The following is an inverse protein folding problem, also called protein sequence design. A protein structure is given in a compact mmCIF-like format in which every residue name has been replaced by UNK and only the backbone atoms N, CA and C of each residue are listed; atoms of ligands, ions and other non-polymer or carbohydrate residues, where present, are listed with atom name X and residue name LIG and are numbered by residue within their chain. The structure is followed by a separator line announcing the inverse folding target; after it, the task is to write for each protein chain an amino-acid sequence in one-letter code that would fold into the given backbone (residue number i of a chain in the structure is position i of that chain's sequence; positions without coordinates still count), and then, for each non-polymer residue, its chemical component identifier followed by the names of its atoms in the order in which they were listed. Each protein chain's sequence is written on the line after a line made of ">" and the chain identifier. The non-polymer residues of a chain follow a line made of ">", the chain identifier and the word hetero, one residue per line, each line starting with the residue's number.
data_IF_555377854535
#
_entry.id   IF_555377854535
#
_cell.length_a   1.000
_cell.length_b   1.000
_cell.length_c   1.000
_cell.angle_alpha   90.00
_cell.angle_beta   90.00
_cell.angle_gamma   90.00
#
_symmetry.space_group_name_H-M   'P 1'
#
loop_
_entity.id
_entity.type
_entity.pdbx_description
1 polymer ?
#
# COMPACT_ATOMS: atom_id res chain seq x y z
N UNK A 1 -19.07 -10.00 39.32
CA UNK A 1 -18.64 -8.79 38.75
C UNK A 1 -18.09 -8.38 37.80
N UNK A 2 -18.65 -8.01 36.54
CA UNK A 2 -18.13 -7.36 35.33
C UNK A 2 -17.52 -7.91 34.22
N UNK A 3 -17.99 -8.68 33.38
CA UNK A 3 -17.21 -9.31 32.26
C UNK A 3 -16.90 -8.52 31.01
N UNK A 4 -16.37 -9.26 30.04
CA UNK A 4 -16.31 -8.64 28.72
C UNK A 4 -15.17 -8.56 28.11
N UNK A 5 -14.26 -9.38 27.81
CA UNK A 5 -13.17 -9.83 27.26
C UNK A 5 -14.27 -10.17 25.56
N UNK A 6 -14.08 -8.68 24.67
CA UNK A 6 -14.79 -9.22 23.48
C UNK A 6 -14.46 -10.53 22.65
N UNK A 7 -16.20 -11.17 22.53
CA UNK A 7 -16.32 -12.45 21.93
C UNK A 7 -16.67 -12.55 20.65
N UNK A 8 -15.94 -12.10 20.01
CA UNK A 8 -16.00 -12.20 18.31
C UNK A 8 -15.17 -12.12 17.82
N UNK A 9 -14.96 -13.14 17.09
CA UNK A 9 -14.02 -13.25 15.84
C UNK A 9 -13.45 -11.30 15.75
N UNK A 10 -11.94 -11.49 15.77
CA UNK A 10 -11.77 -9.90 15.06
C UNK A 10 -11.53 -10.62 14.15
N UNK A 11 -12.25 -10.05 12.99
CA UNK A 11 -12.28 -10.18 11.37
C UNK A 11 -11.46 -9.33 10.88
N UNK A 12 -9.91 -9.86 10.83
CA UNK A 12 -8.77 -8.94 10.52
C UNK A 12 -9.05 -9.06 8.62
N UNK A 13 -9.71 -7.91 8.17
CA UNK A 13 -9.99 -7.69 6.91
C UNK A 13 -8.53 -7.37 6.25
N UNK A 14 -7.50 -8.58 6.01
CA UNK A 14 -6.29 -7.86 6.20
C UNK A 14 -5.15 -8.86 5.13
N UNK A 15 -5.21 -8.61 4.08
CA UNK A 15 -5.32 -9.58 3.05
C UNK A 15 -3.62 -9.65 3.00
N UNK A 16 -3.31 -10.97 3.27
CA UNK A 16 -1.76 -11.25 3.48
C UNK A 16 -1.60 -11.64 2.63
N UNK A 17 0.25 -11.28 2.00
CA UNK A 17 1.03 -12.56 1.75
C UNK A 17 1.87 -13.24 2.15
N UNK A 18 2.45 -14.32 2.11
CA UNK A 18 3.23 -15.03 2.66
C UNK A 18 4.52 -15.28 1.86
N UNK A 19 5.59 -14.80 2.20
CA UNK A 19 7.14 -15.30 2.15
C UNK A 19 7.85 -15.26 3.22
N UNK A 20 7.97 -16.89 3.26
CA UNK A 20 9.09 -17.01 4.41
C UNK A 20 8.35 -17.16 5.48
N UNK A 21 9.34 -16.75 6.72
CA UNK A 21 9.15 -15.77 8.09
C UNK A 21 8.45 -14.30 7.94
N UNK A 22 8.07 -13.73 7.00
CA UNK A 22 7.84 -12.81 6.61
C UNK A 22 6.21 -12.65 6.10
N UNK A 23 5.57 -12.03 6.73
CA UNK A 23 4.21 -11.61 6.46
C UNK A 23 3.77 -10.27 5.79
N UNK A 24 3.55 -10.30 4.95
CA UNK A 24 3.03 -8.75 4.20
C UNK A 24 1.40 -8.35 3.73
N UNK A 25 1.65 -7.71 4.68
CA UNK A 25 -0.06 -7.16 4.74
C UNK A 25 -0.36 -5.80 3.52
N UNK A 26 -1.41 -6.49 2.49
CA UNK A 26 -1.78 -5.94 1.84
C UNK A 26 -2.54 -4.58 1.89
N UNK A 27 -3.00 -4.22 3.41
CA UNK A 27 -3.59 -3.24 4.18
C UNK A 27 -4.73 -3.56 4.46
N UNK A 28 -6.09 -3.25 4.33
CA UNK A 28 -7.50 -3.09 5.47
C UNK A 28 -8.24 -2.43 4.18
N UNK A 29 -9.19 -3.56 3.68
CA UNK A 29 -9.97 -3.73 3.24
C UNK A 29 -10.83 -2.00 2.75
N UNK A 30 -10.81 -1.76 3.85
CA UNK A 30 -12.00 -0.20 4.32
C UNK A 30 -11.14 1.10 3.70
N UNK A 31 -9.81 0.84 3.02
CA UNK A 31 -9.05 2.39 2.72
C UNK A 31 -9.60 2.57 1.45
N UNK A 32 -10.65 3.28 1.27
CA UNK A 32 -11.09 3.49 -0.45
C UNK A 32 -10.00 4.90 -0.54
N UNK A 33 -9.55 4.52 -2.27
CA UNK A 33 -9.04 5.92 -2.70
C UNK A 33 -10.03 6.28 -3.80
N UNK A 34 -10.32 7.71 -4.06
CA UNK A 34 -11.20 8.75 -4.81
C UNK A 34 -9.88 8.85 -5.69
N UNK A 35 -9.65 8.53 -7.04
CA UNK A 35 -8.89 9.48 -7.58
C UNK A 35 -9.59 9.83 -8.85
N UNK A 36 -9.56 11.15 -9.53
CA UNK A 36 -10.18 11.61 -10.16
C UNK A 36 -11.49 10.73 -10.66
N UNK A 37 -12.30 10.61 -9.84
CA UNK A 37 -13.80 9.98 -9.46
C UNK A 37 -13.84 8.69 -9.27
N UNK A 38 -12.85 7.59 -10.17
CA UNK A 38 -12.87 6.57 -9.78
C UNK A 38 -12.88 6.05 -8.42
N UNK A 39 -13.28 4.80 -7.98
CA UNK A 39 -13.27 4.31 -6.56
C UNK A 39 -12.18 3.23 -6.55
N UNK A 40 -10.92 3.71 -5.77
CA UNK A 40 -9.47 2.48 -6.04
C UNK A 40 -9.53 2.08 -4.68
N UNK A 41 -9.55 0.66 -5.06
CA UNK A 41 -9.18 -0.01 -3.31
C UNK A 41 -7.22 -0.47 -3.85
N UNK A 42 -6.41 -0.09 -2.44
CA UNK A 42 -5.50 -0.01 -2.46
C UNK A 42 -5.14 -1.62 -2.56
N UNK A 43 -5.84 -2.45 -1.54
CA UNK A 43 -5.31 -3.78 -1.80
C UNK A 43 -5.31 -4.48 -3.37
N UNK A 44 -6.51 -4.21 -3.82
CA UNK A 44 -6.69 -5.11 -5.10
C UNK A 44 -5.33 -4.26 -5.65
N UNK A 45 -4.84 -2.90 -5.77
CA UNK A 45 -3.50 -2.72 -6.59
C UNK A 45 -2.71 -3.17 -6.30
N UNK A 46 -2.23 -3.06 -4.60
CA UNK A 46 -1.05 -4.00 -4.39
C UNK A 46 -0.90 -5.40 -4.35
N UNK A 47 -1.73 -5.79 -4.62
CA UNK A 47 -2.22 -7.49 -5.31
C UNK A 47 -1.85 -7.91 -6.47
N UNK A 48 -2.40 -7.26 -7.42
CA UNK A 48 -1.42 -7.14 -8.42
C UNK A 48 -0.16 -6.68 -8.85
N UNK A 49 0.75 -5.64 -8.30
CA UNK A 49 2.12 -5.10 -7.98
C UNK A 49 2.67 -6.13 -7.05
N UNK A 50 2.16 -7.45 -6.56
CA UNK A 50 2.77 -8.34 -5.63
C UNK A 50 3.82 -9.02 -6.20
N UNK A 51 3.52 -9.57 -7.73
CA UNK A 51 3.49 -10.29 -8.57
C UNK A 51 5.19 -9.83 -8.84
N UNK A 52 4.92 -8.33 -8.88
CA UNK A 52 6.47 -7.53 -9.37
C UNK A 52 7.09 -7.30 -8.42
N UNK A 53 6.70 -6.54 -7.84
CA UNK A 53 7.33 -5.89 -6.35
C UNK A 53 7.74 -7.15 -5.14
N UNK A 54 9.19 -7.41 -5.05
CA UNK A 54 9.57 -8.36 -3.66
C UNK A 54 9.64 -8.02 -2.64
N UNK A 55 9.90 -6.20 -2.57
CA UNK A 55 10.63 -5.42 -1.58
C UNK A 55 9.62 -4.91 -0.74
N UNK A 56 9.16 -4.82 0.66
CA UNK A 56 7.95 -3.73 0.69
C UNK A 56 7.68 -2.55 0.31
N UNK A 57 5.83 -2.85 0.15
CA UNK A 57 5.62 -1.40 -0.50
C UNK A 57 4.44 -1.69 -0.11
N UNK A 58 3.72 -0.45 -0.41
CA UNK A 58 2.05 -0.50 -0.13
C UNK A 58 1.73 1.25 -1.07
N UNK A 59 -0.05 0.65 -1.05
CA UNK A 59 -0.33 2.14 -2.04
C UNK A 59 -0.89 2.90 -0.55
N UNK A 60 -1.13 4.32 -0.96
CA UNK A 60 -1.92 4.95 -0.56
C UNK A 60 -1.96 5.89 -1.18
N UNK A 61 -3.87 7.18 -0.79
CA UNK A 61 -3.94 8.05 -1.13
C UNK A 61 -3.04 9.35 -0.83
N UNK A 62 -3.15 10.18 -1.91
CA UNK A 62 -2.53 11.51 -1.46
C UNK A 62 -3.36 12.33 -1.89
N UNK A 63 -3.60 13.75 -1.13
CA UNK A 63 -4.52 14.74 -1.74
C UNK A 63 -3.92 15.22 -2.98
N UNK A 64 -4.68 15.62 -4.29
CA UNK A 64 -4.68 16.56 -5.37
C UNK A 64 -4.94 17.05 -5.43
N UNK A 65 -5.01 18.40 -6.43
CA UNK A 65 -5.99 19.67 -6.51
C UNK A 65 -7.19 19.44 -7.31
N UNK A 66 -6.71 18.61 -8.72
CA UNK A 66 -7.50 18.43 -9.46
C UNK A 66 -8.46 17.45 -9.41
N UNK A 67 -7.85 16.44 -8.89
CA UNK A 67 -8.29 14.65 -8.99
C UNK A 67 -8.97 14.35 -7.92
N UNK A 68 -8.58 14.93 -6.60
CA UNK A 68 -9.37 14.54 -5.14
C UNK A 68 -7.95 14.04 -4.56
N UNK A 69 -7.83 12.91 -4.59
CA UNK A 69 -7.01 12.13 -4.50
C UNK A 69 -6.33 11.39 -5.90
N UNK A 70 -4.99 11.13 -5.59
CA UNK A 70 -3.87 10.16 -6.06
C UNK A 70 -3.34 8.95 -5.74
N UNK A 71 -3.20 8.03 -6.54
CA UNK A 71 -2.12 7.04 -5.85
C UNK A 71 -1.03 7.20 -6.15
N UNK A 72 -0.54 7.14 -5.12
CA UNK A 72 1.04 7.01 -4.51
C UNK A 72 1.48 5.52 -3.99
N UNK A 73 2.73 5.15 -4.88
CA UNK A 73 3.34 3.53 -4.73
C UNK A 73 4.75 4.03 -3.54
N UNK A 74 4.72 3.61 -2.20
CA UNK A 74 5.44 3.28 -1.49
C UNK A 74 6.50 2.35 -1.35
N UNK A 75 7.33 2.64 -2.04
CA UNK A 75 8.69 0.98 -1.69
C UNK A 75 9.78 1.75 -0.24
N UNK A 76 10.02 0.86 0.13
CA UNK A 76 11.37 0.68 0.49
C UNK A 76 12.29 -0.36 0.30
N UNK A 77 13.67 0.38 0.50
CA UNK A 77 14.64 0.27 0.32
C UNK A 77 15.52 1.02 -0.40
N UNK A 78 16.38 0.85 -1.17
CA UNK A 78 17.15 1.63 -2.35
C UNK A 78 16.97 1.42 -3.42
N UNK A 79 17.00 2.32 -4.19
CA UNK A 79 16.85 2.01 -5.69
C UNK A 79 17.35 2.87 -6.70
N UNK A 80 17.96 2.59 -7.53
CA UNK A 80 18.18 3.55 -8.74
C UNK A 80 17.41 3.91 -9.68
N UNK A 81 17.97 5.17 -10.72
CA UNK A 81 17.07 5.62 -11.37
C UNK A 81 16.38 4.58 -12.55
N UNK A 82 17.51 3.34 -12.72
CA UNK A 82 17.22 2.35 -13.75
C UNK A 82 15.83 1.53 -13.50
N UNK A 83 16.36 0.98 -12.11
CA UNK A 83 15.23 0.40 -11.73
C UNK A 83 14.25 0.85 -11.62
N UNK A 84 13.95 2.14 -11.31
CA UNK A 84 12.57 2.28 -10.92
C UNK A 84 11.70 2.65 -12.06
N UNK A 85 12.69 3.26 -13.03
CA UNK A 85 11.98 3.39 -14.40
C UNK A 85 11.54 2.04 -15.23
N UNK A 86 12.47 0.61 -14.78
CA UNK A 86 11.94 -0.50 -15.55
C UNK A 86 10.50 -0.81 -14.26
N UNK A 87 10.68 -0.39 -13.05
CA UNK A 87 9.28 -0.75 -12.35
C UNK A 87 7.81 -0.17 -12.95
N UNK A 88 8.04 1.71 -13.41
CA UNK A 88 7.21 2.36 -13.79
C UNK A 88 6.25 1.39 -15.54
N UNK A 89 7.65 1.33 -15.96
CA UNK A 89 7.01 0.41 -17.63
C UNK A 89 6.68 -0.89 -17.28
N UNK A 90 6.79 -1.31 -16.35
CA UNK A 90 6.12 -3.27 -15.96
C UNK A 90 4.63 -2.91 -15.07
N UNK A 91 4.74 -1.57 -13.98
CA UNK A 91 3.40 -1.28 -13.33
C UNK A 91 2.22 -0.77 -14.65
N UNK A 92 2.38 -0.36 -15.36
CA UNK A 92 1.89 0.61 -16.93
C UNK A 92 1.44 -0.76 -17.61
N UNK A 93 2.27 -2.08 -17.80
CA UNK A 93 1.78 -3.01 -18.21
C UNK A 93 0.60 -4.47 -17.64
N UNK A 94 0.58 -3.54 -16.38
CA UNK A 94 -0.16 -4.55 -15.26
C UNK A 94 -1.39 -3.88 -14.90
N UNK A 95 -1.62 -2.21 -15.17
CA UNK A 95 -2.65 -1.93 -14.67
C UNK A 95 -3.56 -1.06 -15.49
N UNK A 96 -4.62 -0.88 -15.00
CA UNK A 96 -5.51 0.11 -15.81
C UNK A 96 -4.74 1.18 -15.23
N UNK A 97 -5.40 2.21 -16.82
CA UNK A 97 -4.72 3.37 -16.87
C UNK A 97 -4.60 4.64 -15.53
N UNK A 98 -6.17 4.58 -14.34
CA UNK A 98 -6.45 5.08 -13.54
C UNK A 98 -6.16 4.45 -12.02
N UNK A 99 -5.71 2.96 -12.12
CA UNK A 99 -5.11 2.12 -11.39
C UNK A 99 -3.67 2.65 -11.05
N UNK A 100 -2.77 2.92 -12.01
CA UNK A 100 -1.31 3.58 -12.16
C UNK A 100 -0.99 4.33 -11.06
N UNK A 101 0.07 4.13 -10.21
CA UNK A 101 0.58 5.11 -9.67
C UNK A 101 0.39 6.53 -9.76
N UNK A 102 0.45 7.91 -9.92
CA UNK A 102 0.81 8.81 -10.43
C UNK A 102 2.22 9.87 -9.67
N UNK A 103 2.21 9.30 -8.32
CA UNK A 103 3.39 9.58 -7.78
C UNK A 103 4.13 7.74 -7.54
N UNK A 104 5.50 7.90 -7.22
CA UNK A 104 6.37 6.67 -6.18
C UNK A 104 7.55 7.45 -5.63
N UNK A 105 7.11 6.77 -4.68
CA UNK A 105 8.35 7.12 -3.43
C UNK A 105 9.05 6.37 -2.46
N UNK A 106 10.70 6.03 -2.69
CA UNK A 106 11.13 5.24 -2.00
C UNK A 106 11.84 5.82 -0.61
N UNK A 107 11.74 4.80 -0.10
CA UNK A 107 11.58 5.33 1.31
C UNK A 107 13.37 4.59 1.91
N UNK A 108 13.78 4.85 2.48
CA UNK A 108 15.28 3.71 2.89
C UNK A 108 14.84 2.61 3.96
N UNK A 109 13.73 2.66 4.68
CA UNK A 109 12.92 2.32 5.96
C UNK A 109 11.78 2.79 6.03
N UNK A 110 10.80 1.66 6.37
CA UNK A 110 9.24 1.85 6.69
C UNK A 110 9.44 1.59 8.08
N UNK A 111 8.53 2.64 8.94
CA UNK A 111 8.06 2.23 10.40
C UNK A 111 6.91 0.99 10.35
N UNK A 112 7.37 0.26 11.61
CA UNK A 112 7.09 -0.80 11.85
C UNK A 112 5.62 -0.80 13.18
N UNK A 113 5.02 -1.31 13.56
CA UNK A 113 3.80 -1.53 14.82
C UNK A 113 4.62 -2.59 15.09
N UNK A 114 4.76 -2.97 16.58
CA UNK A 114 4.93 -3.87 17.62
C UNK A 114 4.88 -5.17 17.40
N UNK A 115 3.75 -5.25 16.27
CA UNK A 115 2.97 -6.19 15.97
C UNK A 115 3.89 -7.23 14.31
N UNK A 116 4.94 -6.20 14.17
CA UNK A 116 5.45 -6.31 12.65
C UNK A 116 4.75 -6.04 11.20
N UNK A 117 3.90 -5.29 11.42
CA UNK A 117 2.95 -4.89 10.57
C UNK A 117 3.55 -3.88 10.02
N UNK A 118 3.69 -3.01 8.83
CA UNK A 118 3.62 -1.93 8.38
C UNK A 118 2.56 -0.66 8.85
N UNK A 119 3.70 0.54 9.72
CA UNK A 119 2.92 1.97 10.00
C UNK A 119 2.84 2.90 8.64
N UNK A 120 1.82 2.43 8.16
CA UNK A 120 1.23 2.76 6.49
C UNK A 120 1.55 4.56 7.32
N UNK A 121 0.92 5.02 8.28
CA UNK A 121 0.53 6.37 8.93
C UNK A 121 1.56 7.34 9.40
N UNK A 122 2.56 6.20 10.33
CA UNK A 122 3.65 6.81 10.81
C UNK A 122 4.84 6.90 9.53
N UNK A 123 4.73 5.90 8.77
CA UNK A 123 5.75 5.87 7.46
C UNK A 123 5.63 6.90 6.74
N UNK A 124 4.43 7.80 6.23
CA UNK A 124 4.14 8.49 5.34
C UNK A 124 4.15 9.93 6.28
N UNK A 125 3.66 10.21 7.43
CA UNK A 125 3.77 11.20 8.39
C UNK A 125 2.85 12.30 7.87
N UNK A 126 2.76 13.44 7.88
CA UNK A 126 1.70 14.04 7.66
C UNK A 126 1.26 14.69 6.46
N UNK A 127 1.91 13.63 5.31
CA UNK A 127 1.75 13.52 3.81
C UNK A 127 0.65 13.31 3.76
N UNK A 128 -0.55 12.71 4.42
CA UNK A 128 -2.04 12.35 3.92
C UNK A 128 -3.20 13.73 4.67
#
# INVERSE_FOLDING_TARGET
>A
NAPAVAEFPVATNDLVEMKGQQFRVLGRIDDLIISAGHKLQPAFIEQKLSQLIHTPFFIAGEDHPEAGQILVLYLEGMFNEQEISRLKDHIESILEPFEIPRKLKVLPAFKYLESGKIDRRGTIGKDL
#
